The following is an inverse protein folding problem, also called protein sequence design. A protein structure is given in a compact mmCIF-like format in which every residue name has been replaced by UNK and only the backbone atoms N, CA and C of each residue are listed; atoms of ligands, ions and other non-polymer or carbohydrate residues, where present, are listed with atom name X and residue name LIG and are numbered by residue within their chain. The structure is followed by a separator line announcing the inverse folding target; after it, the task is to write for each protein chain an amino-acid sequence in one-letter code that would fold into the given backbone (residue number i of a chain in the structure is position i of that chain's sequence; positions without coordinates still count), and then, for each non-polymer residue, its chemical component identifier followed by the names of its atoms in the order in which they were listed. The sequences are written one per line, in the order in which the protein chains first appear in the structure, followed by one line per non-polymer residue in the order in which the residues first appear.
data_IF_803559300278
#
_entry.id   IF_803559300278
#
_cell.length_a   1.000
_cell.length_b   1.000
_cell.length_c   1.000
_cell.angle_alpha   90.00
_cell.angle_beta   90.00
_cell.angle_gamma   90.00
#
_symmetry.space_group_name_H-M   'P 1'
#
loop_
_entity.id
_entity.type
_entity.pdbx_description
1 polymer ?
#
# COMPACT_ATOMS: atom_id res chain seq x y z
N UNK A 1 8.60 19.80 39.27
CA UNK A 1 9.78 20.48 39.29
C UNK A 1 10.62 19.61 39.49
N UNK A 2 10.03 18.12 38.32
CA UNK A 2 11.01 17.41 38.20
C UNK A 2 11.42 16.80 36.69
N UNK A 3 12.08 17.24 35.94
CA UNK A 3 12.91 16.77 35.04
C UNK A 3 13.39 15.43 34.93
N UNK A 4 12.81 14.37 35.14
CA UNK A 4 13.56 13.45 34.59
C UNK A 4 13.94 12.98 33.69
N UNK A 5 15.77 13.25 33.11
CA UNK A 5 16.26 12.79 32.45
C UNK A 5 15.84 11.50 31.90
N UNK A 6 15.16 11.11 30.81
CA UNK A 6 15.21 10.32 30.25
C UNK A 6 16.45 9.54 30.05
N UNK A 7 17.08 8.04 30.38
CA UNK A 7 18.48 8.22 30.31
C UNK A 7 17.99 7.43 28.99
N UNK A 8 19.50 8.49 28.48
CA UNK A 8 19.89 7.55 26.91
C UNK A 8 20.49 6.52 27.48
N UNK A 9 19.68 5.59 27.59
CA UNK A 9 20.65 4.04 27.50
C UNK A 9 19.81 3.68 26.48
N UNK A 10 20.50 2.84 25.29
CA UNK A 10 21.67 2.50 25.09
C UNK A 10 21.50 2.36 23.74
N UNK A 11 22.79 2.90 23.26
CA UNK A 11 23.13 2.62 21.83
C UNK A 11 23.97 1.10 22.35
N UNK A 12 23.01 0.18 22.63
CA UNK A 12 24.19 -1.38 22.21
C UNK A 12 24.99 -1.13 21.57
N UNK A 13 25.92 -1.47 20.67
CA UNK A 13 26.97 -2.14 20.40
C UNK A 13 26.61 -3.85 19.99
N UNK A 14 25.89 -3.61 19.08
CA UNK A 14 26.15 -5.38 18.71
C UNK A 14 26.45 -5.02 17.28
N UNK A 15 27.80 -5.03 16.92
CA UNK A 15 28.41 -4.94 15.56
C UNK A 15 27.52 -5.94 14.78
N UNK A 16 27.31 -6.18 14.40
CA UNK A 16 26.29 -6.71 13.02
C UNK A 16 25.01 -6.26 12.77
N UNK A 17 23.99 -5.97 13.53
CA UNK A 17 22.59 -5.64 13.39
C UNK A 17 22.77 -3.89 12.96
N UNK A 18 23.48 -3.48 12.74
CA UNK A 18 23.21 -1.85 12.29
C UNK A 18 22.74 -1.55 10.88
N UNK A 19 23.79 -2.79 10.11
CA UNK A 19 23.31 -2.30 8.70
C UNK A 19 22.27 -3.03 8.19
N UNK A 20 21.68 -4.08 9.00
CA UNK A 20 20.25 -4.54 8.96
C UNK A 20 19.39 -3.33 9.11
N UNK A 21 19.11 -2.83 10.64
CA UNK A 21 18.42 -1.82 10.74
C UNK A 21 18.35 -0.70 10.00
N UNK A 22 19.59 -0.39 9.27
CA UNK A 22 19.49 0.91 8.46
C UNK A 22 18.99 0.71 7.44
N UNK A 23 19.11 -0.92 6.57
CA UNK A 23 18.66 -1.34 5.07
C UNK A 23 16.52 -1.13 5.24
N UNK A 24 16.35 -1.94 6.69
CA UNK A 24 14.92 -1.41 7.02
C UNK A 24 14.36 -0.35 6.46
N UNK A 25 15.11 0.69 7.57
CA UNK A 25 14.62 2.18 7.39
C UNK A 25 14.48 2.89 5.39
N UNK A 26 15.30 2.35 5.05
CA UNK A 26 15.60 2.62 3.57
C UNK A 26 14.92 1.96 2.53
N UNK A 27 13.84 1.10 2.75
CA UNK A 27 13.03 0.47 1.89
C UNK A 27 12.46 1.22 1.23
N UNK A 28 12.20 0.94 -0.18
CA UNK A 28 11.65 1.98 -1.26
C UNK A 28 10.28 1.60 -1.10
N UNK A 29 8.92 1.90 -1.08
CA UNK A 29 7.74 1.04 -0.80
C UNK A 29 7.27 1.30 -2.00
N UNK A 30 6.52 -0.12 -2.53
CA UNK A 30 6.06 -0.25 -4.16
C UNK A 30 4.75 0.10 -4.01
N UNK A 31 4.06 0.68 -3.20
CA UNK A 31 3.10 1.30 -2.96
C UNK A 31 2.85 2.29 -1.72
N UNK A 32 2.35 3.89 -2.50
CA UNK A 32 1.80 4.45 -1.78
C UNK A 32 0.39 5.15 -1.53
N UNK A 33 -0.05 6.21 -0.11
CA UNK A 33 -0.93 6.45 -0.85
C UNK A 33 -1.04 8.04 -0.42
N UNK A 34 -2.37 8.89 -1.17
CA UNK A 34 -1.96 10.12 -0.99
C UNK A 34 -2.68 10.56 0.18
N UNK A 35 -2.78 11.89 0.90
CA UNK A 35 -3.49 12.19 1.66
C UNK A 35 -5.03 11.97 1.62
N UNK A 36 -5.98 12.68 0.38
CA UNK A 36 -6.68 12.52 -0.05
C UNK A 36 -7.55 10.76 0.16
N UNK A 37 -6.68 9.54 -0.29
CA UNK A 37 -6.73 8.51 -0.31
C UNK A 37 -6.60 8.19 0.99
N UNK A 38 -5.63 8.38 1.69
CA UNK A 38 -5.77 7.96 3.20
C UNK A 38 -7.13 8.57 4.17
N UNK A 39 -7.52 9.66 3.87
CA UNK A 39 -8.70 10.01 4.40
C UNK A 39 -10.32 9.95 3.99
N UNK A 40 -10.17 9.03 2.41
CA UNK A 40 -11.23 8.46 2.35
C UNK A 40 -11.51 7.26 2.66
N UNK A 41 -10.01 6.52 2.81
CA UNK A 41 -10.00 5.30 3.51
C UNK A 41 -10.25 4.96 4.84
N UNK A 42 -10.12 6.26 5.79
CA UNK A 42 -10.45 5.85 7.41
C UNK A 42 -11.93 6.46 7.33
N UNK A 43 -12.36 7.06 6.51
CA UNK A 43 -14.14 7.21 6.64
C UNK A 43 -14.87 6.12 6.26
N UNK A 44 -14.14 5.38 4.83
CA UNK A 44 -14.87 3.82 5.04
C UNK A 44 -14.30 2.88 5.61
N UNK A 45 -13.24 2.78 6.48
CA UNK A 45 -13.06 1.89 7.79
C UNK A 45 -14.27 2.35 8.60
N UNK A 46 -14.20 3.70 9.34
CA UNK A 46 -15.35 4.13 9.88
C UNK A 46 -17.13 3.40 9.56
N UNK A 47 -17.35 3.50 8.94
CA UNK A 47 -18.77 2.88 7.62
C UNK A 47 -18.84 1.67 7.90
N UNK A 48 -17.57 0.95 7.45
CA UNK A 48 -17.57 -0.98 6.73
C UNK A 48 -16.90 -1.47 7.58
N UNK A 49 -15.79 -0.96 7.92
CA UNK A 49 -14.99 -1.79 8.93
C UNK A 49 -13.47 -1.98 8.37
N UNK A 50 -12.59 -3.18 8.43
CA UNK A 50 -11.39 -3.31 7.87
C UNK A 50 -11.55 -3.49 6.16
N UNK A 51 -10.43 -2.93 5.80
CA UNK A 51 -11.09 -2.52 4.23
C UNK A 51 -9.56 -3.19 3.44
N UNK A 52 -10.02 -4.16 2.22
CA UNK A 52 -8.54 -4.31 1.13
C UNK A 52 -9.13 -3.51 0.38
N UNK A 53 -8.01 -3.77 -1.18
CA UNK A 53 -8.27 -3.29 -2.41
C UNK A 53 -7.40 -4.73 -3.41
N UNK A 54 -8.05 -4.49 -4.49
CA UNK A 54 -7.96 -5.69 -5.56
C UNK A 54 -7.50 -4.44 -6.89
N UNK A 55 -6.53 -4.51 -7.71
CA UNK A 55 -6.30 -4.11 -8.83
C UNK A 55 -6.31 -5.19 -9.68
N UNK A 56 -7.43 -5.37 -10.61
CA UNK A 56 -8.27 -6.09 -11.44
C UNK A 56 -7.93 -6.49 -12.62
N UNK A 57 -7.52 -5.03 -13.57
CA UNK A 57 -7.33 -4.59 -14.32
C UNK A 57 -6.72 -3.57 -14.58
N UNK A 58 -6.26 -3.02 -15.68
CA UNK A 58 -5.84 -1.89 -16.05
C UNK A 58 -3.76 -1.38 -16.35
N UNK A 59 -3.64 -0.67 -17.19
CA UNK A 59 -2.26 -0.80 -17.39
C UNK A 59 -2.10 0.88 -17.76
N UNK A 60 -2.11 1.62 -16.90
CA UNK A 60 -1.65 3.13 -17.16
C UNK A 60 -2.57 3.78 -15.54
N UNK A 61 -1.53 5.14 -15.72
CA UNK A 61 -2.84 5.59 -14.78
C UNK A 61 -4.12 6.02 -14.94
N UNK A 62 -4.95 6.20 -13.89
CA UNK A 62 -6.18 6.24 -13.99
C UNK A 62 -6.74 4.94 -13.62
N UNK A 63 -6.27 3.74 -13.67
CA UNK A 63 -6.74 2.84 -13.32
C UNK A 63 -6.99 2.97 -12.04
N UNK A 64 -8.61 2.05 -12.11
CA UNK A 64 -9.64 2.15 -10.48
C UNK A 64 -9.04 1.10 -9.85
N UNK A 65 -8.50 0.94 -8.79
CA UNK A 65 -8.58 -0.50 -7.79
C UNK A 65 -10.06 -0.26 -7.17
N UNK A 66 -10.10 -1.83 -7.16
CA UNK A 66 -11.63 -2.10 -5.83
C UNK A 66 -10.98 -2.11 -4.69
N UNK A 67 -11.81 -1.30 -4.18
CA UNK A 67 -11.89 -1.24 -2.42
C UNK A 67 -13.54 -2.67 -1.81
N UNK A 68 -12.41 -3.35 -1.12
CA UNK A 68 -13.54 -4.21 -0.67
C UNK A 68 -13.38 -4.06 1.06
N UNK A 69 -14.69 -4.71 1.80
CA UNK A 69 -14.60 -4.87 2.93
C UNK A 69 -13.86 -6.12 3.10
N UNK A 70 -12.40 -6.14 3.95
CA UNK A 70 -11.52 -7.30 4.00
C UNK A 70 -12.80 -8.77 4.22
N UNK A 71 -12.04 -9.66 3.58
CA UNK A 71 -12.86 -10.87 3.15
C UNK A 71 -14.14 -10.91 2.28
N UNK A 72 -14.39 -9.89 1.76
CA UNK A 72 -15.68 -9.83 0.79
C UNK A 72 -15.20 -10.14 -0.40
N UNK A 73 -13.78 -10.51 -0.77
CA UNK A 73 -13.15 -10.52 -2.14
C UNK A 73 -12.13 -11.46 -1.75
N UNK A 74 -12.57 -12.90 -2.83
CA UNK A 74 -11.76 -13.83 -2.33
C UNK A 74 -10.57 -13.62 -3.05
N UNK A 75 -8.98 -13.75 -2.16
CA UNK A 75 -7.88 -13.70 -2.86
C UNK A 75 -7.39 -14.79 -3.43
N UNK A 76 -6.79 -14.93 -4.99
CA UNK A 76 -6.49 -16.01 -5.28
C UNK A 76 -5.08 -16.31 -5.52
N UNK A 77 -4.57 -17.71 -5.62
CA UNK A 77 -2.73 -18.13 -5.36
C UNK A 77 -2.11 -17.81 -6.12
N UNK A 78 -2.63 -16.87 -7.17
CA UNK A 78 -2.17 -16.27 -8.16
C UNK A 78 -2.06 -14.47 -8.01
N UNK A 79 -2.70 -14.29 -6.83
CA UNK A 79 -2.61 -12.76 -6.43
C UNK A 79 -1.43 -12.39 -5.47
N UNK A 80 -0.79 -11.07 -5.57
CA UNK A 80 0.17 -10.93 -4.77
C UNK A 80 0.16 -9.59 -4.33
N UNK A 81 0.28 -9.74 -3.22
CA UNK A 81 -0.11 -8.42 -2.21
C UNK A 81 1.28 -7.61 -2.26
N UNK A 82 1.20 -6.02 -2.95
CA UNK A 82 2.13 -5.41 -3.19
C UNK A 82 2.71 -4.68 -1.99
N UNK A 83 1.81 -4.52 -1.05
CA UNK A 83 1.78 -3.46 0.26
C UNK A 83 0.95 -3.32 1.52
N UNK A 84 0.88 -2.61 1.92
CA UNK A 84 -0.31 -1.97 2.54
C UNK A 84 -0.39 -0.31 3.11
N UNK A 85 -1.56 0.05 2.67
CA UNK A 85 -1.47 1.39 2.74
C UNK A 85 -2.99 1.87 3.82
N UNK A 86 -2.71 2.38 4.94
CA UNK A 86 -3.74 3.00 5.80
C UNK A 86 -3.89 1.42 6.51
N UNK A 87 -3.21 0.52 6.84
CA UNK A 87 -3.56 -0.80 7.19
C UNK A 87 -4.49 -1.58 6.33
N UNK A 88 -4.39 -1.33 5.18
CA UNK A 88 -5.37 -2.09 3.84
C UNK A 88 -4.57 -2.81 3.29
N UNK A 89 -4.59 -3.90 3.00
CA UNK A 89 -3.93 -4.74 1.60
C UNK A 89 -3.82 -4.31 0.49
N UNK A 90 -3.16 -4.62 -0.28
CA UNK A 90 -3.49 -4.09 -1.57
C UNK A 90 -2.77 -5.18 -2.57
N UNK A 91 -3.91 -6.00 -3.56
CA UNK A 91 -3.34 -6.86 -3.86
C UNK A 91 -4.14 -6.62 -5.50
N UNK A 92 -3.22 -7.18 -6.54
CA UNK A 92 -3.27 -7.67 -8.01
C UNK A 92 -2.76 -8.93 -8.52
N UNK A 93 -3.75 -9.43 -9.31
CA UNK A 93 -3.00 -11.08 -9.95
C UNK A 93 -1.11 -10.72 -10.43
N UNK A 94 -0.72 -11.41 -10.35
CA UNK A 94 0.75 -12.06 -10.66
C UNK A 94 1.00 -11.28 -12.26
N UNK A 95 0.30 -11.42 -13.25
CA UNK A 95 0.39 -11.03 -14.77
C UNK A 95 0.02 -9.79 -14.35
N UNK A 96 -0.43 -8.76 -13.69
CA UNK A 96 -0.85 -7.75 -13.56
C UNK A 96 0.65 -6.87 -12.54
N UNK A 97 0.98 -7.62 -11.89
CA UNK A 97 1.90 -7.56 -10.92
C UNK A 97 3.40 -7.47 -12.08
N UNK A 98 3.47 -8.29 -13.24
CA UNK A 98 4.58 -8.11 -14.04
C UNK A 98 4.82 -6.57 -15.08
N UNK A 99 3.60 -6.27 -15.20
CA UNK A 99 3.50 -4.91 -16.06
C UNK A 99 4.16 -3.77 -14.86
N UNK A 100 3.62 -3.68 -13.78
CA UNK A 100 3.43 -2.36 -12.78
C UNK A 100 4.57 -2.49 -11.72
N UNK A 101 5.84 -3.81 -11.65
CA UNK A 101 6.63 -4.21 -11.10
C UNK A 101 7.98 -3.13 -11.19
N UNK A 102 7.77 -2.19 -12.05
CA UNK A 102 9.29 -1.23 -12.13
C UNK A 102 8.74 -0.01 -11.88
N UNK A 103 7.30 -0.17 -11.32
CA UNK A 103 6.60 1.12 -10.93
C UNK A 103 6.18 1.46 -9.56
N UNK A 104 6.68 2.44 -8.84
CA UNK A 104 5.78 2.83 -7.41
C UNK A 104 3.99 2.96 -7.77
N UNK A 105 3.53 2.48 -6.87
CA UNK A 105 1.70 2.82 -7.18
C UNK A 105 1.47 3.71 -6.17
N UNK A 106 0.48 4.78 -6.33
CA UNK A 106 0.21 5.64 -5.72
C UNK A 106 -1.24 6.10 -5.79
N UNK A 107 -1.72 5.61 -4.69
CA UNK A 107 -3.15 5.49 -4.63
C UNK A 107 -4.00 6.71 -4.35
N UNK A 108 -4.75 6.94 -5.34
CA UNK A 108 -5.17 8.23 -5.34
C UNK A 108 -6.46 8.35 -5.14
N UNK A 109 -7.48 9.79 -4.76
CA UNK A 109 -9.01 9.61 -5.42
C UNK A 109 -9.40 10.60 -6.28
N UNK A 110 -9.90 10.32 -7.10
CA UNK A 110 -10.89 11.59 -8.33
C UNK A 110 -12.04 11.53 -8.19
N UNK A 111 -12.36 12.45 -8.63
CA UNK A 111 -14.39 12.44 -8.89
C UNK A 111 -14.84 11.70 -9.83
N UNK A 112 -16.24 11.28 -10.00
CA UNK A 112 -16.55 10.48 -11.00
C UNK A 112 -16.55 8.68 -10.38
N UNK A 113 -17.09 8.07 -10.79
CA UNK A 113 -17.30 6.78 -10.81
C UNK A 113 -16.65 5.40 -11.14
N UNK A 114 -16.24 4.87 -10.46
CA UNK A 114 -15.40 3.89 -10.15
C UNK A 114 -15.63 2.56 -10.56
N UNK A 115 -14.89 1.22 -10.67
CA UNK A 115 -15.64 0.25 -10.90
C UNK A 115 -16.75 -0.63 -9.93
N UNK A 116 -17.35 -1.37 -10.61
CA UNK A 116 -19.11 -1.54 -10.55
C UNK A 116 -19.38 -1.64 -8.97
N UNK A 117 -18.44 -2.26 -8.20
CA UNK A 117 -18.64 -3.21 -6.64
C UNK A 117 -17.60 -2.34 -5.33
N UNK A 118 -16.99 -1.22 -6.08
CA UNK A 118 -16.26 -0.85 -5.20
C UNK A 118 -16.96 0.11 -4.28
N UNK A 119 -16.51 -0.29 -2.81
CA UNK A 119 -17.64 0.44 -1.83
C UNK A 119 -17.49 1.94 -1.78
N UNK A 120 -16.86 3.10 -2.12
CA UNK A 120 -16.71 4.17 -2.22
C UNK A 120 -17.74 4.87 -3.88
N UNK A 121 -17.93 4.18 -3.96
CA UNK A 121 -18.89 4.32 -5.23
C UNK A 121 -20.00 5.58 -4.91
N UNK A 122 -21.13 4.68 -4.04
CA UNK A 122 -21.95 5.74 -3.20
C UNK A 122 -21.53 6.95 -2.74
N UNK A 123 -20.05 7.15 -2.82
CA UNK A 123 -19.61 8.80 -2.37
C UNK A 123 -19.49 9.84 -3.17
N UNK A 124 -19.82 8.89 -4.70
CA UNK A 124 -19.34 10.26 -5.70
C UNK A 124 -17.90 10.20 -6.43
N UNK A 125 -17.17 9.56 -5.47
CA UNK A 125 -15.88 9.54 -5.77
C UNK A 125 -15.49 8.26 -6.35
N UNK A 126 -14.02 8.17 -7.10
CA UNK A 126 -13.34 6.61 -6.80
C UNK A 126 -11.76 6.59 -6.86
N UNK A 127 -11.93 5.54 -6.21
CA UNK A 127 -10.02 5.51 -6.33
C UNK A 127 -9.09 5.08 -7.60
N UNK A 128 -8.14 5.93 -7.69
CA UNK A 128 -7.01 5.49 -8.95
C UNK A 128 -5.85 5.44 -8.51
N UNK A 129 -5.28 4.84 -9.55
CA UNK A 129 -4.08 4.83 -9.80
C UNK A 129 -3.38 5.54 -10.23
N UNK A 130 -2.13 6.34 -9.64
CA UNK A 130 -0.61 6.91 -10.21
C UNK A 130 0.28 6.07 -10.39
N UNK A 131 1.16 6.38 -11.54
CA UNK A 131 2.43 5.71 -10.87
C UNK A 131 3.81 6.25 -11.28
N UNK A 132 4.87 6.02 -11.16
CA UNK A 132 5.92 6.66 -11.06
C UNK A 132 7.03 5.66 -10.92
N UNK A 133 7.92 5.42 -12.29
CA UNK A 133 9.10 4.72 -12.62
C UNK A 133 9.71 4.80 -11.13
N UNK A 134 10.47 3.80 -10.99
CA UNK A 134 11.51 3.79 -9.89
C UNK A 134 13.22 4.42 -10.57
N UNK A 135 13.72 4.48 -9.78
CA UNK A 135 15.38 4.88 -10.52
C UNK A 135 15.77 3.75 -10.00
N UNK A 136 16.92 3.76 -11.04
CA UNK A 136 18.01 2.49 -10.73
C UNK A 136 18.63 1.75 -9.11
N UNK A 137 18.44 2.95 -8.24
CA UNK A 137 19.17 3.07 -7.51
C UNK A 137 17.96 3.05 -6.18
N UNK A 138 16.65 2.92 -6.54
CA UNK A 138 14.99 2.55 -5.74
C UNK A 138 14.92 1.15 -5.49
N UNK A 139 15.28 0.65 -7.07
CA UNK A 139 15.07 -0.98 -7.58
C UNK A 139 16.29 -1.38 -6.70
N UNK A 140 16.97 -0.81 -6.07
CA UNK A 140 17.58 -1.96 -5.58
C UNK A 140 17.26 -2.11 -3.94
N UNK A 141 16.63 -1.30 -3.12
CA UNK A 141 15.95 -1.53 -2.19
C UNK A 141 14.49 -1.23 -2.08
N UNK A 142 13.78 -1.93 -2.99
CA UNK A 142 12.50 -2.45 -2.78
C UNK A 142 11.79 -3.12 -1.67
N UNK A 143 11.01 -2.71 -1.34
CA UNK A 143 10.03 -3.80 -0.34
C UNK A 143 9.90 -5.03 -0.75
N UNK A 144 10.34 -5.93 -0.18
CA UNK A 144 9.73 -6.98 -0.82
C UNK A 144 8.22 -7.22 -0.91
N UNK A 145 7.42 -8.29 -1.55
CA UNK A 145 6.21 -8.65 -1.72
C UNK A 145 5.58 -8.98 -0.40
N UNK A 146 4.40 -8.78 0.08
CA UNK A 146 3.84 -9.63 1.33
C UNK A 146 3.72 -10.62 1.26
N UNK A 147 3.86 -11.57 2.11
CA UNK A 147 3.13 -12.78 1.88
C UNK A 147 2.04 -13.09 2.68
N UNK A 148 1.25 -13.95 2.38
CA UNK A 148 -0.02 -14.28 2.84
C UNK A 148 -0.39 -15.90 2.42
N UNK A 149 -0.83 -15.87 2.93
CA UNK A 149 -1.82 -17.58 3.29
C UNK A 149 -2.81 -17.16 2.88
N UNK A 150 -3.10 -17.27 1.75
CA UNK A 150 -4.90 -17.98 0.72
C UNK A 150 -5.81 -18.61 1.64
#
# INVERSE_FOLDING_TARGET
MFLHPWPIRMVIFIGFSGHLYQQLFSMVPRLRATEAAGSLIEKLKQMHGPLMFHQSGGCCDGSAPMCFTDGEFKVGGNDVCLGMVYGCKFFMSADQFEYWKHTQLILDVSPGRGSSFSIEIPLGVRFCIQSKLFTEEELQYLSPLIEFTG
#
